data_IF_513089500111
#
_entry.id   IF_513089500111
#
_cell.length_a   1.000
_cell.length_b   1.000
_cell.length_c   1.000
_cell.angle_alpha   90.00
_cell.angle_beta   90.00
_cell.angle_gamma   90.00
#
_symmetry.space_group_name_H-M   'P 1'
#
loop_
_entity.id
_entity.type
_entity.pdbx_description
1 polymer ?
#
# COMPACT_ATOMS: atom_id res chain seq x y z
N UNK A 1 14.77 19.71 -43.06
CA UNK A 1 15.71 17.92 -42.47
C UNK A 1 15.82 18.22 -40.74
N UNK A 2 14.70 19.29 -40.51
CA UNK A 2 14.72 19.69 -38.74
C UNK A 2 13.42 19.17 -38.06
N UNK A 3 12.42 18.95 -38.92
CA UNK A 3 11.09 18.13 -38.52
C UNK A 3 10.89 17.09 -37.85
N UNK A 4 11.48 16.19 -38.25
CA UNK A 4 11.55 14.83 -37.90
C UNK A 4 11.86 14.97 -36.28
N UNK A 5 13.01 15.46 -35.95
CA UNK A 5 13.81 15.58 -34.44
C UNK A 5 13.07 16.61 -33.61
N UNK A 6 12.32 17.37 -33.91
CA UNK A 6 11.35 18.06 -33.48
C UNK A 6 10.30 17.39 -32.37
N UNK A 7 9.51 16.75 -33.68
CA UNK A 7 8.17 15.94 -33.33
C UNK A 7 8.74 14.90 -32.47
N UNK A 8 9.72 14.25 -32.50
CA UNK A 8 10.20 13.18 -31.56
C UNK A 8 10.30 13.19 -30.01
N UNK A 9 11.31 14.44 -30.14
CA UNK A 9 11.54 15.53 -28.76
C UNK A 9 10.39 15.88 -28.08
N UNK A 10 9.16 16.10 -28.82
CA UNK A 10 7.94 16.76 -28.25
C UNK A 10 6.83 15.39 -27.57
N UNK A 11 6.90 14.37 -28.67
CA UNK A 11 6.22 12.92 -28.08
C UNK A 11 6.73 12.34 -26.74
N UNK A 12 8.25 12.48 -26.95
CA UNK A 12 9.03 11.47 -25.90
C UNK A 12 8.69 12.39 -24.71
N UNK A 13 8.65 14.03 -24.67
CA UNK A 13 8.29 14.79 -23.32
C UNK A 13 6.62 14.54 -22.85
N UNK A 14 5.92 14.33 -23.84
CA UNK A 14 4.35 14.07 -23.55
C UNK A 14 4.33 12.91 -23.00
N UNK A 15 5.06 11.88 -23.05
CA UNK A 15 5.22 10.42 -22.53
C UNK A 15 5.50 10.47 -21.42
N UNK A 16 6.86 11.56 -21.17
CA UNK A 16 7.23 12.03 -19.60
C UNK A 16 6.13 12.73 -18.95
N UNK A 17 5.14 13.71 -19.09
CA UNK A 17 4.45 14.38 -18.75
C UNK A 17 3.18 13.77 -17.96
N UNK A 18 2.69 12.69 -19.02
CA UNK A 18 1.61 11.21 -18.95
C UNK A 18 2.24 10.17 -17.93
N UNK A 19 3.56 10.08 -18.05
CA UNK A 19 3.75 9.29 -16.83
C UNK A 19 4.11 10.09 -15.34
N UNK A 20 4.33 11.31 -15.02
CA UNK A 20 4.22 12.24 -14.30
C UNK A 20 2.99 12.26 -13.63
N UNK A 21 1.75 12.87 -14.70
CA UNK A 21 0.86 12.65 -14.42
C UNK A 21 -0.59 11.54 -14.04
N UNK A 22 -0.16 10.15 -14.52
CA UNK A 22 -0.39 9.36 -13.57
C UNK A 22 0.07 9.15 -12.32
N UNK A 23 1.38 9.03 -12.17
CA UNK A 23 2.03 9.14 -10.55
C UNK A 23 1.13 10.22 -9.95
N UNK A 24 0.97 11.33 -9.93
CA UNK A 24 0.22 12.29 -9.38
C UNK A 24 -1.23 11.75 -8.71
N UNK A 25 -2.14 11.30 -9.91
CA UNK A 25 -3.11 11.02 -9.90
C UNK A 25 -3.37 9.59 -9.08
N UNK A 26 -2.01 8.57 -9.06
CA UNK A 26 -2.47 7.40 -8.21
C UNK A 26 -1.66 7.84 -6.89
N UNK A 27 -1.02 8.61 -6.31
CA UNK A 27 -1.02 9.63 -5.44
C UNK A 27 -1.97 9.97 -3.94
N UNK A 28 -3.00 10.84 -5.19
CA UNK A 28 -4.43 11.37 -4.98
C UNK A 28 -5.40 10.11 -4.24
N UNK A 29 -5.08 9.40 -4.99
CA UNK A 29 -5.85 8.06 -5.00
C UNK A 29 -5.77 7.69 -3.33
N UNK A 30 -4.40 7.27 -3.57
CA UNK A 30 -3.81 6.84 -2.24
C UNK A 30 -3.95 7.18 -1.22
N UNK A 31 -3.84 8.69 -1.29
CA UNK A 31 -4.34 9.83 0.08
C UNK A 31 -6.02 9.92 0.67
N UNK A 32 -6.34 9.50 -0.83
CA UNK A 32 -8.13 9.59 -0.12
C UNK A 32 -8.51 8.34 0.12
N UNK A 33 -7.96 7.37 -0.28
CA UNK A 33 -8.30 6.12 0.88
C UNK A 33 -7.45 5.90 2.08
N UNK A 34 -6.19 6.42 2.21
CA UNK A 34 -5.69 6.70 3.36
C UNK A 34 -6.98 7.24 4.38
N UNK A 35 -7.43 8.07 4.37
CA UNK A 35 -8.63 9.04 4.73
C UNK A 35 -9.58 8.59 4.98
N UNK A 36 -10.01 7.90 4.19
CA UNK A 36 -11.28 6.93 4.18
C UNK A 36 -11.06 5.60 4.83
N UNK A 37 -9.99 4.74 5.20
CA UNK A 37 -9.71 4.08 6.41
C UNK A 37 -9.51 4.53 8.03
N UNK A 38 -8.51 5.48 7.69
CA UNK A 38 -8.00 6.62 8.79
C UNK A 38 -9.74 7.15 9.73
N UNK A 39 -10.82 7.54 8.78
CA UNK A 39 -11.78 8.10 9.28
C UNK A 39 -13.37 6.73 9.72
N UNK A 40 -12.74 5.40 9.31
CA UNK A 40 -13.34 4.54 9.59
C UNK A 40 -12.83 3.73 10.59
N UNK A 41 -11.96 4.07 11.31
CA UNK A 41 -11.05 3.36 12.18
C UNK A 41 -12.41 4.18 13.87
N UNK A 42 -12.14 3.13 14.60
CA UNK A 42 -12.83 2.92 16.00
C UNK A 42 -14.66 3.63 15.16
N UNK A 43 -14.68 3.30 14.44
CA UNK A 43 -16.44 3.50 13.79
C UNK A 43 -17.29 1.88 14.39
N UNK A 44 -18.35 2.08 14.21
CA UNK A 44 -19.19 0.91 14.12
C UNK A 44 -19.42 0.57 12.74
N UNK A 45 -18.90 1.23 11.91
CA UNK A 45 -19.13 1.58 10.59
C UNK A 45 -17.77 0.54 9.54
N UNK A 46 -16.76 0.12 10.37
CA UNK A 46 -15.62 -0.71 9.96
C UNK A 46 -16.28 -2.04 9.21
N UNK A 47 -17.06 -2.68 9.49
CA UNK A 47 -17.43 -3.65 8.12
C UNK A 47 -17.72 -3.79 6.93
N UNK A 48 -18.64 -2.08 6.56
CA UNK A 48 -18.22 -1.59 5.36
C UNK A 48 -17.26 -1.58 4.39
N UNK A 49 -16.44 -1.36 5.21
CA UNK A 49 -14.75 -1.30 4.64
C UNK A 49 -14.29 -2.86 4.22
N UNK A 50 -14.56 -3.66 4.78
CA UNK A 50 -14.12 -5.01 4.49
C UNK A 50 -14.41 -5.24 3.28
N UNK A 51 -15.45 -4.55 2.62
CA UNK A 51 -15.78 -5.37 1.10
C UNK A 51 -14.85 -4.71 0.21
N UNK A 52 -14.23 -3.69 0.01
CA UNK A 52 -13.41 -3.07 -0.21
C UNK A 52 -11.85 -3.16 -0.05
N UNK A 53 -11.64 -4.22 1.09
CA UNK A 53 -10.30 -4.03 1.84
C UNK A 53 -9.47 -4.94 0.21
N UNK A 54 -10.32 -5.96 -0.29
CA UNK A 54 -9.35 -6.58 -1.41
C UNK A 54 -9.00 -5.41 -2.93
N UNK A 55 -9.97 -4.59 -3.38
CA UNK A 55 -9.39 -3.87 -4.15
C UNK A 55 -8.76 -2.70 -3.75
N UNK A 56 -8.41 -2.32 -2.28
CA UNK A 56 -7.22 -1.33 -1.98
C UNK A 56 -6.23 -2.15 -2.20
N UNK A 57 -6.18 -3.37 -1.82
CA UNK A 57 -5.11 -4.14 -1.72
C UNK A 57 -4.08 -4.19 -2.90
N UNK A 58 -5.27 -4.48 -3.77
CA UNK A 58 -4.87 -4.69 -5.42
C UNK A 58 -4.14 -3.32 -5.88
N UNK A 59 -4.93 -1.74 -5.68
CA UNK A 59 -4.24 -0.75 -6.10
C UNK A 59 -2.81 -0.68 -5.27
N UNK A 60 -2.80 -1.18 -3.81
CA UNK A 60 -1.83 -0.99 -3.45
C UNK A 60 -0.93 -1.94 -4.41
N UNK A 61 -0.62 -2.92 -4.66
CA UNK A 61 0.13 -3.98 -5.29
C UNK A 61 0.71 -3.27 -6.75
N UNK A 62 -0.30 -3.03 -7.38
CA UNK A 62 0.06 -2.45 -8.01
C UNK A 62 1.01 -1.36 -8.48
N UNK A 63 0.57 -0.32 -7.08
CA UNK A 63 1.66 1.04 -7.15
C UNK A 63 2.66 0.60 -6.77
N UNK A 64 2.80 -0.78 -5.93
CA UNK A 64 4.24 -0.74 -5.54
C UNK A 64 5.27 -1.98 -6.50
N UNK A 65 4.24 -2.56 -7.28
CA UNK A 65 5.14 -3.33 -8.88
C UNK A 65 5.42 -2.55 -9.84
N UNK A 66 4.97 -0.91 -10.05
CA UNK A 66 5.31 0.21 -11.00
C UNK A 66 6.96 0.17 -10.74
N UNK A 67 7.82 -0.01 -11.77
CA UNK A 67 8.92 0.24 -12.13
C UNK A 67 9.05 2.13 -11.77
N UNK A 68 8.37 2.81 -12.49
CA UNK A 68 8.52 4.13 -12.05
C UNK A 68 7.65 4.61 -10.61
N UNK A 69 7.84 3.85 -10.04
CA UNK A 69 6.72 4.21 -8.32
C UNK A 69 7.87 5.38 -7.96
N UNK A 70 7.43 5.76 -7.21
CA UNK A 70 8.04 7.62 -6.23
C UNK A 70 7.67 7.09 -5.29
N UNK A 71 8.89 8.10 -4.12
CA UNK A 71 8.83 7.40 -2.83
C UNK A 71 7.22 8.02 -2.19
N UNK A 72 7.20 8.96 -2.09
CA UNK A 72 5.97 9.25 -1.85
C UNK A 72 4.21 8.06 -2.12
N UNK A 73 4.70 7.31 -3.75
CA UNK A 73 3.58 6.45 -3.99
C UNK A 73 3.88 5.34 -2.86
N UNK A 74 5.10 5.10 -2.55
CA UNK A 74 6.08 3.82 -2.06
C UNK A 74 5.50 4.07 -0.64
N UNK A 75 5.60 5.32 0.10
CA UNK A 75 5.10 5.98 1.48
C UNK A 75 3.43 5.04 1.95
N UNK A 76 2.64 5.81 0.83
CA UNK A 76 0.90 5.99 0.60
C UNK A 76 0.58 4.71 0.72
N UNK A 77 1.46 3.73 -0.19
CA UNK A 77 1.00 2.42 -0.04
C UNK A 77 1.42 1.48 1.48
N UNK A 78 2.33 1.71 1.48
CA UNK A 78 3.27 1.16 2.97
C UNK A 78 2.16 1.73 4.31
N UNK A 79 2.17 3.00 4.06
CA UNK A 79 1.42 3.57 5.58
C UNK A 79 -0.38 3.43 4.99
N UNK A 80 -1.02 3.62 4.27
CA UNK A 80 -2.53 2.46 3.90
C UNK A 80 -2.07 0.88 4.18
N UNK A 81 -1.04 0.22 4.06
CA UNK A 81 -1.66 -0.73 4.03
C UNK A 81 -1.30 -1.53 6.00
N UNK A 82 -0.92 -0.53 6.48
CA UNK A 82 -0.35 -0.44 7.91
C UNK A 82 -2.03 0.04 8.71
N UNK A 83 -2.54 1.15 8.18
CA UNK A 83 -3.61 1.72 8.56
C UNK A 83 -4.34 0.81 8.40
N UNK A 84 -4.60 -0.27 7.59
CA UNK A 84 -5.92 -1.57 6.95
C UNK A 84 -5.60 -2.27 8.23
N UNK A 85 -4.15 -2.44 8.43
CA UNK A 85 -4.11 -3.64 9.38
C UNK A 85 -4.36 -3.35 11.24
N UNK A 86 -4.42 -1.91 11.16
CA UNK A 86 -4.47 -1.21 12.68
C UNK A 86 -6.01 -1.11 12.30
N UNK A 87 -7.00 -0.66 11.66
CA UNK A 87 -8.22 -0.86 11.49
C UNK A 87 -9.23 -1.90 12.02
N UNK A 88 -8.53 -3.23 11.32
CA UNK A 88 -8.70 -4.58 11.46
C UNK A 88 -7.93 -5.30 12.58
N UNK A 89 -7.75 -4.94 14.08
CA UNK A 89 -7.44 -5.26 14.85
C UNK A 89 -7.77 -7.15 15.23
N UNK A 90 -9.09 -7.32 15.20
CA UNK A 90 -9.21 -8.99 15.47
C UNK A 90 -9.06 -10.33 14.49
N UNK A 91 -8.14 -9.61 13.48
CA UNK A 91 -7.33 -10.16 12.70
C UNK A 91 -8.48 -10.32 10.82
N UNK A 92 -9.45 -9.64 11.13
CA UNK A 92 -11.12 -10.15 10.17
C UNK A 92 -10.08 -10.01 8.72
N UNK A 93 -9.32 -9.15 8.48
CA UNK A 93 -8.40 -9.39 7.05
C UNK A 93 -7.37 -10.04 7.01
N UNK A 94 -6.94 -11.04 7.70
CA UNK A 94 -5.57 -11.25 8.17
C UNK A 94 -5.41 -12.01 6.89
N UNK A 95 -6.52 -13.21 6.48
CA UNK A 95 -5.93 -13.49 5.05
C UNK A 95 -5.03 -13.29 4.08
N UNK A 96 -5.48 -11.94 4.06
CA UNK A 96 -5.41 -10.97 2.95
C UNK A 96 -3.87 -10.57 2.93
N UNK A 97 -3.76 -9.90 4.37
CA UNK A 97 -2.68 -9.42 4.79
C UNK A 97 -1.21 -10.02 5.28
N UNK A 98 -1.57 -11.43 5.63
CA UNK A 98 -0.59 -12.37 5.48
C UNK A 98 -0.44 -13.05 4.06
N UNK A 99 -0.94 -12.65 2.59
CA UNK A 99 -0.35 -13.08 1.66
C UNK A 99 0.96 -13.48 1.04
N UNK A 100 1.14 -13.87 0.33
CA UNK A 100 2.95 -13.94 0.03
C UNK A 100 3.44 -12.77 -0.51
N UNK A 101 2.77 -12.15 -1.53
CA UNK A 101 3.45 -11.23 -1.80
C UNK A 101 3.67 -9.87 -1.07
N UNK A 102 3.04 -9.84 -0.36
CA UNK A 102 2.80 -8.73 0.73
C UNK A 102 4.26 -8.88 2.03
N UNK A 103 4.55 -10.34 2.09
CA UNK A 103 5.20 -10.84 3.04
C UNK A 103 7.13 -10.84 2.11
N UNK A 104 6.66 -10.93 0.56
CA UNK A 104 8.11 -10.24 -0.48
C UNK A 104 8.15 -8.75 -0.16
N UNK A 105 7.25 -8.47 -0.44
CA UNK A 105 7.54 -7.00 -0.80
C UNK A 105 8.08 -6.41 0.29
N UNK A 106 7.64 -6.41 1.78
CA UNK A 106 7.94 -5.89 3.09
C UNK A 106 9.70 -6.60 3.14
N UNK A 107 9.97 -7.70 2.93
CA UNK A 107 11.43 -8.54 2.68
C UNK A 107 12.32 -7.74 2.00
N UNK A 108 11.48 -7.25 0.46
CA UNK A 108 12.72 -6.94 -0.52
C UNK A 108 13.36 -5.79 0.27
N UNK A 109 14.78 -5.96 -0.19
CA UNK A 109 15.64 -4.89 0.02
C UNK A 109 15.70 -3.50 -0.88
N UNK A 110 14.69 -3.11 -1.15
CA UNK A 110 14.66 -1.44 -2.35
C UNK A 110 15.56 -0.93 -1.48
N UNK A 111 16.44 0.72 -2.55
CA UNK A 111 16.52 1.71 -2.42
C UNK A 111 15.80 2.56 -2.10
N UNK A 112 15.74 2.62 -0.43
CA UNK A 112 14.32 3.70 -0.57
C UNK A 112 14.97 4.69 0.61
N UNK A 113 14.20 5.94 0.75
CA UNK A 113 14.53 7.25 1.84
C UNK A 113 14.47 6.65 2.90
N UNK A 114 14.92 7.29 4.03
CA UNK A 114 14.56 7.05 5.53
C UNK A 114 13.54 6.69 5.99
N UNK A 115 12.46 7.88 5.64
CA UNK A 115 11.26 8.09 5.97
C UNK A 115 10.36 7.04 5.31
N UNK A 116 10.40 6.90 4.18
CA UNK A 116 9.41 5.90 3.70
C UNK A 116 10.02 4.21 4.40
N UNK A 117 11.68 3.66 4.53
CA UNK A 117 11.75 2.21 5.20
C UNK A 117 11.22 2.46 6.68
N UNK A 118 11.18 3.57 7.65
CA UNK A 118 10.27 3.23 9.01
C UNK A 118 9.04 3.17 8.44
N UNK A 119 8.18 3.66 7.40
CA UNK A 119 6.86 3.23 7.05
C UNK A 119 6.36 1.79 7.06
N UNK A 120 7.61 1.72 6.29
CA UNK A 120 7.46 0.06 5.30
C UNK A 120 7.86 -1.09 6.83
N UNK A 121 8.32 -0.35 7.89
CA UNK A 121 9.13 -1.22 8.90
C UNK A 121 7.91 -1.06 10.03
N UNK A 122 6.88 -0.35 9.98
CA UNK A 122 6.10 0.11 10.77
C UNK A 122 4.79 -0.77 10.30
N UNK A 123 4.28 -0.39 9.33
CA UNK A 123 3.77 -1.70 8.03
C UNK A 123 3.64 -3.36 8.28
N UNK A 124 5.15 -3.60 8.80
CA UNK A 124 5.63 -5.05 8.65
C UNK A 124 5.48 -5.66 10.31
N UNK A 125 5.77 -4.34 11.47
CA UNK A 125 5.42 -4.87 12.60
C UNK A 125 4.08 -4.72 12.81
N UNK A 126 3.17 -3.91 12.28
CA UNK A 126 1.66 -4.28 12.20
C UNK A 126 1.41 -5.16 12.11
N UNK A 127 2.17 -5.92 11.01
CA UNK A 127 1.56 -7.28 10.34
C UNK A 127 2.03 -8.63 11.23
N UNK A 128 3.17 -7.99 11.79
CA UNK A 128 3.26 -8.95 12.64
C UNK A 128 2.75 -9.69 14.10
N UNK A 129 1.99 -8.20 14.39
CA UNK A 129 1.14 -8.16 15.61
C UNK A 129 -0.09 -9.14 15.59
N UNK A 130 -0.31 -9.20 13.85
CA UNK A 130 -1.24 -10.08 13.39
C UNK A 130 -1.18 -11.40 13.11
N UNK A 131 0.07 -12.03 13.33
CA UNK A 131 0.80 -13.46 13.06
C UNK A 131 0.40 -13.92 14.76
N UNK A 132 1.29 -13.19 15.65
CA UNK A 132 1.15 -13.68 17.03
C UNK A 132 0.02 -13.77 17.56
N UNK A 133 -0.99 -12.93 17.35
CA UNK A 133 -2.11 -12.96 18.05
C UNK A 133 -2.63 -14.98 17.18
N UNK A 134 -2.49 -15.62 16.76
CA UNK A 134 -2.82 -16.78 16.63
C UNK A 134 -1.96 -17.61 17.98
N UNK A 135 -0.66 -17.09 17.83
CA UNK A 135 -0.25 -18.36 18.62
C UNK A 135 -0.46 -18.27 19.94
N UNK A 136 -1.35 -16.80 20.72
CA UNK A 136 -2.05 -16.48 21.74
C UNK A 136 -3.23 -17.21 22.02
N UNK A 137 -3.66 -17.66 20.85
CA UNK A 137 -5.00 -18.28 21.06
C UNK A 137 -5.20 -19.65 21.41
N UNK A 138 -3.35 -19.90 20.09
CA UNK A 138 -3.27 -21.95 19.91
C UNK A 138 -2.41 -21.97 22.04
N UNK A 139 -2.44 -21.44 22.48
CA UNK A 139 -1.60 -21.70 23.38
C UNK A 139 -2.86 -21.46 24.70
N UNK A 140 -4.19 -21.75 24.94
CA UNK A 140 -5.00 -21.78 25.54
C UNK A 140 -5.11 -23.16 25.55
N UNK A 141 -4.90 -24.32 25.96
CA UNK A 141 -5.36 -25.48 26.07
C UNK A 141 -6.87 -25.45 26.76
N UNK A 142 -8.09 -25.48 26.40
CA UNK A 142 -8.97 -25.62 26.35
C UNK A 142 -9.70 -25.54 28.27
N UNK A 143 -10.40 -24.38 27.67
CA UNK A 143 -11.98 -24.47 28.78
C UNK A 143 -12.93 -25.59 28.20
#
# INVERSE_FOLDING_TARGET
>A
MTSETDEAAYFSQLDYDLVDYVSQLREGILEAYTGIVTGFKKTDKTPLLFNHVVSILDLIQRCLKDEDRTDATMRLSYGLLGDLADTFPQGQIKQYLLSPWIANELRAKFKMPGETKKTMRWAREVRLVLESFDDMKLTCPGV
#
